data_IF_371929736936
#
_entry.id   IF_371929736936
#
_cell.length_a   1.000
_cell.length_b   1.000
_cell.length_c   1.000
_cell.angle_alpha   90.00
_cell.angle_beta   90.00
_cell.angle_gamma   90.00
#
_symmetry.space_group_name_H-M   'P 1'
#
loop_
_entity.id
_entity.type
_entity.pdbx_description
1 polymer ?
#
# COMPACT_ATOMS: atom_id res chain seq x y z
N UNK A 1 0.42 -14.89 -15.25
CA UNK A 1 -0.39 -14.12 -15.87
C UNK A 1 0.04 -12.90 -15.46
N UNK A 2 0.31 -12.11 -16.55
CA UNK A 2 1.02 -10.58 -16.56
C UNK A 2 -0.41 -9.82 -16.04
N UNK A 3 -0.35 -9.01 -15.27
CA UNK A 3 -0.85 -8.22 -14.33
C UNK A 3 -1.31 -7.13 -15.72
N UNK A 4 -2.55 -6.53 -16.24
CA UNK A 4 -2.91 -5.50 -16.99
C UNK A 4 -3.09 -4.31 -16.06
N UNK A 5 -1.89 -3.33 -16.53
CA UNK A 5 -1.61 -2.13 -15.11
C UNK A 5 -2.46 -0.85 -15.69
N UNK A 6 -3.20 -1.45 -16.91
CA UNK A 6 -3.55 -0.22 -17.95
C UNK A 6 -5.21 -0.49 -17.28
N UNK A 7 -5.61 -1.38 -17.21
CA UNK A 7 -7.41 -2.24 -16.65
C UNK A 7 -7.65 -1.96 -15.44
N UNK A 8 -6.06 -2.27 -14.66
CA UNK A 8 -6.36 -1.97 -13.04
C UNK A 8 -6.46 -0.49 -12.82
N UNK A 9 -5.84 0.51 -13.42
CA UNK A 9 -5.43 2.15 -13.34
C UNK A 9 -6.91 2.30 -13.59
N UNK A 10 -7.72 1.98 -14.91
CA UNK A 10 -8.84 2.16 -14.93
C UNK A 10 -9.88 1.78 -14.10
N UNK A 11 -9.85 0.78 -13.64
CA UNK A 11 -11.20 0.27 -12.71
C UNK A 11 -10.73 1.08 -11.40
N UNK A 12 -9.49 1.17 -11.00
CA UNK A 12 -9.48 1.65 -9.64
C UNK A 12 -9.40 3.55 -9.44
N UNK A 13 -9.38 4.14 -10.77
CA UNK A 13 -9.92 5.41 -10.88
C UNK A 13 -11.01 5.86 -10.85
N UNK A 14 -12.27 4.92 -11.20
CA UNK A 14 -13.20 4.87 -11.43
C UNK A 14 -13.86 4.73 -9.95
N UNK A 15 -13.49 4.79 -8.62
CA UNK A 15 -14.04 4.54 -7.75
C UNK A 15 -13.50 5.90 -7.06
N UNK A 16 -14.40 6.25 -6.06
CA UNK A 16 -14.14 7.32 -5.00
C UNK A 16 -13.29 7.44 -4.04
N UNK A 17 -12.87 8.15 -3.34
CA UNK A 17 -11.54 8.83 -1.89
C UNK A 17 -11.64 7.41 -1.19
N UNK A 18 -12.49 7.18 -0.89
CA UNK A 18 -13.00 5.84 0.18
C UNK A 18 -12.69 4.53 -0.72
N UNK A 19 -12.94 4.55 -2.16
CA UNK A 19 -13.48 3.20 -2.26
C UNK A 19 -11.63 2.77 -2.91
N UNK A 20 -10.79 3.92 -3.17
CA UNK A 20 -9.18 3.84 -3.19
C UNK A 20 -8.46 3.70 -2.12
N UNK A 21 -8.84 4.59 -1.19
CA UNK A 21 -7.82 3.99 0.19
C UNK A 21 -8.72 2.44 0.42
N UNK A 22 -9.84 2.46 0.49
CA UNK A 22 -10.09 0.81 0.65
C UNK A 22 -9.57 -0.46 -0.13
N UNK A 23 -8.59 -0.08 -1.26
CA UNK A 23 -7.97 -0.24 -1.92
C UNK A 23 -6.66 -0.44 -1.46
N UNK A 24 -6.33 0.09 -1.61
CA UNK A 24 -4.93 0.09 -0.60
C UNK A 24 -5.07 -0.53 0.68
N UNK A 25 -5.93 -0.39 1.61
CA UNK A 25 -6.02 -1.09 3.05
C UNK A 25 -5.98 -2.41 2.74
N UNK A 26 -7.00 -2.58 1.66
CA UNK A 26 -6.79 -3.91 1.44
C UNK A 26 -5.29 -4.63 1.30
N UNK A 27 -4.79 -4.27 0.10
CA UNK A 27 -3.34 -4.32 0.12
C UNK A 27 -2.39 -4.54 1.02
N UNK A 28 -2.72 -3.68 2.01
CA UNK A 28 -1.51 -3.31 3.21
C UNK A 28 -2.00 -4.73 4.25
N UNK A 29 -3.44 -5.05 4.58
CA UNK A 29 -4.08 -6.66 4.64
C UNK A 29 -3.50 -7.46 4.39
N UNK A 30 -3.39 -7.68 3.01
CA UNK A 30 -3.06 -8.82 2.74
C UNK A 30 -1.57 -9.08 2.97
N UNK A 31 -0.65 -7.44 2.90
CA UNK A 31 0.36 -8.01 2.66
C UNK A 31 1.52 -8.56 4.28
N UNK A 32 0.39 -7.85 5.43
CA UNK A 32 0.47 -8.30 6.53
C UNK A 32 0.33 -9.85 6.80
N UNK A 33 -0.53 -10.54 6.06
CA UNK A 33 -1.15 -11.66 6.20
C UNK A 33 0.07 -12.68 5.68
N UNK A 34 0.52 -12.33 4.46
CA UNK A 34 1.54 -13.34 3.65
C UNK A 34 2.84 -12.94 4.55
N UNK A 35 3.26 -12.00 4.82
CA UNK A 35 4.49 -11.97 5.54
C UNK A 35 4.44 -12.67 6.56
N UNK A 36 3.63 -12.57 7.80
CA UNK A 36 3.64 -13.62 8.81
C UNK A 36 3.29 -15.06 8.21
N UNK A 37 2.89 -15.36 7.10
CA UNK A 37 2.52 -16.52 6.67
C UNK A 37 4.17 -17.06 5.86
N UNK A 38 4.98 -16.21 5.87
CA UNK A 38 6.41 -16.41 5.51
C UNK A 38 7.03 -16.96 4.25
N UNK A 39 5.70 -16.91 3.70
CA UNK A 39 5.77 -17.67 2.20
C UNK A 39 5.39 -16.36 1.11
N UNK A 40 5.31 -17.06 -0.27
CA UNK A 40 4.69 -16.47 -1.36
C UNK A 40 5.54 -14.56 -1.47
N UNK A 41 6.93 -15.23 -1.59
CA UNK A 41 7.59 -13.35 -1.49
C UNK A 41 7.58 -12.57 -2.95
N UNK A 42 7.09 -13.55 -4.10
CA UNK A 42 6.60 -13.30 -5.52
C UNK A 42 5.58 -12.30 -4.77
N UNK A 43 4.33 -12.81 -4.55
CA UNK A 43 2.81 -12.53 -4.38
C UNK A 43 3.60 -11.03 -2.92
N UNK A 44 4.19 -10.88 -2.52
CA UNK A 44 4.44 -9.96 -1.55
C UNK A 44 4.93 -8.74 -1.91
N UNK A 45 6.05 -9.14 -2.96
CA UNK A 45 6.60 -8.00 -3.67
C UNK A 45 5.67 -7.47 -5.03
N UNK A 46 4.51 -8.33 -5.00
CA UNK A 46 3.57 -7.77 -6.37
C UNK A 46 2.38 -6.78 -5.41
N UNK A 47 2.60 -7.00 -4.51
CA UNK A 47 1.39 -6.11 -3.18
C UNK A 47 2.21 -5.33 -2.97
N UNK A 48 3.27 -5.21 -2.75
CA UNK A 48 4.25 -3.60 -2.51
C UNK A 48 3.94 -3.18 -3.73
N UNK A 49 4.44 -3.62 -5.24
CA UNK A 49 4.53 -2.88 -6.02
C UNK A 49 2.70 -2.21 -6.96
N UNK A 50 1.93 -2.78 -6.75
CA UNK A 50 0.62 -2.44 -6.50
C UNK A 50 -0.43 -1.10 -5.83
N UNK A 51 0.39 -1.89 -4.32
CA UNK A 51 0.36 -0.51 -3.23
C UNK A 51 0.94 0.76 -3.71
N UNK A 52 2.11 0.86 -4.13
CA UNK A 52 2.86 2.06 -5.01
C UNK A 52 1.78 2.77 -5.57
N UNK A 53 1.56 1.59 -6.99
CA UNK A 53 1.27 2.35 -8.18
C UNK A 53 -0.26 3.21 -7.62
N UNK A 54 -0.71 2.33 -7.10
CA UNK A 54 -2.40 3.00 -5.86
C UNK A 54 -1.98 4.64 -5.27
N UNK A 55 -0.85 4.60 -4.58
CA UNK A 55 -0.69 5.63 -4.34
C UNK A 55 -0.13 6.89 -5.22
N UNK A 56 0.52 6.51 -5.92
CA UNK A 56 0.97 7.47 -7.29
C UNK A 56 -0.70 8.09 -8.24
N UNK A 57 -1.44 7.05 -7.86
CA UNK A 57 -2.72 7.23 -9.00
C UNK A 57 -3.33 7.97 -7.99
N UNK A 58 -3.70 8.18 -6.80
CA UNK A 58 -4.35 8.49 -5.61
C UNK A 58 -3.62 10.00 -5.32
N UNK A 59 -2.88 9.93 -5.06
CA UNK A 59 -2.02 11.18 -5.04
C UNK A 59 -2.50 12.92 -5.91
N UNK A 60 -2.90 12.76 -7.19
CA UNK A 60 -2.88 13.36 -8.13
C UNK A 60 -4.25 13.96 -8.17
N UNK A 61 -5.04 13.12 -7.27
CA UNK A 61 -6.31 13.47 -7.43
C UNK A 61 -6.81 14.42 -5.56
N UNK A 62 -5.86 14.41 -5.43
CA UNK A 62 -6.15 15.04 -3.62
C UNK A 62 -5.76 16.94 -4.12
N UNK A 63 -7.19 16.90 -3.20
CA UNK A 63 -7.08 18.82 -3.14
C UNK A 63 -6.37 19.56 -1.58
N UNK A 64 -4.98 19.41 -2.26
CA UNK A 64 -3.54 19.96 -1.06
C UNK A 64 -4.10 21.16 -0.14
N UNK A 65 -5.33 21.52 -0.78
CA UNK A 65 -5.89 22.82 0.15
C UNK A 65 -6.55 22.80 1.29
N UNK A 66 -7.02 21.39 1.18
CA UNK A 66 -8.25 20.57 2.09
C UNK A 66 -8.10 19.40 2.81
N UNK A 67 -6.87 18.74 1.62
CA UNK A 67 -6.58 17.13 2.39
C UNK A 67 -5.22 16.93 2.07
N UNK A 68 -4.39 18.24 2.97
CA UNK A 68 -3.33 18.40 2.84
C UNK A 68 -2.25 16.82 3.84
N UNK A 69 -2.99 16.68 5.00
CA UNK A 69 -2.86 15.13 5.84
C UNK A 69 -2.60 14.38 4.92
N UNK A 70 -4.14 14.10 4.47
CA UNK A 70 -4.13 12.09 3.63
C UNK A 70 -2.83 12.43 2.74
N UNK A 71 -2.74 13.70 2.00
CA UNK A 71 -1.36 13.65 1.15
C UNK A 71 -0.06 13.06 1.56
N UNK A 72 -0.10 13.75 3.17
CA UNK A 72 1.16 13.12 3.68
C UNK A 72 1.29 12.27 3.65
N UNK A 73 0.44 11.30 4.50
CA UNK A 73 0.30 10.16 5.14
C UNK A 73 0.71 8.78 3.54
N UNK A 74 -0.08 9.54 2.00
CA UNK A 74 0.63 8.89 0.86
C UNK A 74 2.03 8.79 0.73
N UNK A 75 2.29 10.17 0.89
CA UNK A 75 3.76 10.25 0.75
C UNK A 75 5.14 9.25 1.68
N UNK A 76 4.26 9.18 2.98
CA UNK A 76 4.94 8.68 4.17
C UNK A 76 5.04 6.80 3.49
N UNK A 77 3.77 6.61 3.19
CA UNK A 77 3.64 5.29 2.75
C UNK A 77 4.61 4.70 1.57
N UNK A 78 4.56 5.68 0.73
CA UNK A 78 5.64 5.70 -0.56
C UNK A 78 6.53 5.17 -0.29
N UNK A 79 6.83 6.29 0.66
CA UNK A 79 8.71 6.06 1.05
C UNK A 79 9.03 4.89 1.67
N UNK A 80 8.16 4.21 2.58
CA UNK A 80 7.77 3.14 3.20
C UNK A 80 8.08 1.86 2.47
N UNK A 81 6.95 1.78 1.44
CA UNK A 81 6.99 0.95 0.41
C UNK A 81 8.15 0.47 -0.81
N UNK A 82 8.42 2.03 -1.14
CA UNK A 82 10.02 2.11 -2.07
C UNK A 82 11.48 1.58 -1.07
N UNK A 83 11.50 1.90 0.48
CA UNK A 83 12.53 1.52 0.98
C UNK A 83 12.42 -0.16 0.94
N UNK A 84 11.25 -1.23 1.55
CA UNK A 84 11.18 -2.39 1.48
C UNK A 84 10.88 -2.90 -0.14
N UNK A 85 10.68 -2.42 -1.24
CA UNK A 85 11.36 -2.41 -2.42
C UNK A 85 12.84 -2.85 -3.01
N UNK A 86 13.37 -1.98 -2.17
CA UNK A 86 14.84 -1.63 -2.43
C UNK A 86 15.54 -2.60 -1.84
N UNK A 87 15.19 -3.07 -0.84
CA UNK A 87 16.25 -3.60 0.21
C UNK A 87 15.40 -5.29 0.27
N UNK A 88 14.40 -5.75 -0.61
CA UNK A 88 13.72 -6.57 -0.54
C UNK A 88 14.30 -8.15 -0.03
N UNK A 89 15.52 -8.95 -0.72
CA UNK A 89 16.24 -9.47 -0.41
C UNK A 89 17.07 -9.44 0.97
N UNK A 90 16.94 -8.61 1.88
CA UNK A 90 17.70 -8.93 3.21
C UNK A 90 16.46 -8.69 3.81
N UNK A 91 15.39 -7.88 3.86
CA UNK A 91 13.91 -7.97 4.43
C UNK A 91 13.70 -9.15 4.29
N UNK A 92 12.80 -9.74 3.33
CA UNK A 92 12.76 -11.61 3.34
C UNK A 92 13.60 -12.45 3.78
N UNK A 93 14.88 -12.42 4.20
CA UNK A 93 15.26 -13.35 4.18
C UNK A 93 15.74 -13.47 5.94
N UNK A 94 15.08 -12.03 6.54
CA UNK A 94 15.54 -12.13 8.19
C UNK A 94 14.05 -12.38 8.56
N UNK A 95 13.80 -13.07 9.81
CA UNK A 95 12.25 -13.34 10.41
C UNK A 95 11.73 -12.18 10.62
N UNK A 96 12.75 -11.25 11.82
CA UNK A 96 13.03 -10.36 12.54
C UNK A 96 12.03 -8.76 11.58
N UNK A 97 13.14 -8.49 10.74
CA UNK A 97 12.73 -7.52 9.40
C UNK A 97 11.54 -8.10 9.04
N UNK A 98 10.68 -9.48 8.38
CA UNK A 98 9.31 -9.50 8.17
C UNK A 98 8.53 -9.10 9.41
N UNK A 99 8.80 -9.61 10.70
CA UNK A 99 7.89 -9.33 11.61
C UNK A 99 7.58 -7.73 11.69
N UNK A 100 8.78 -7.07 11.72
CA UNK A 100 8.63 -5.59 11.68
C UNK A 100 7.54 -4.88 10.31
N UNK A 101 7.94 -5.65 9.19
CA UNK A 101 7.28 -5.39 7.77
C UNK A 101 6.09 -5.80 7.92
N UNK A 102 5.86 -6.65 9.03
CA UNK A 102 4.12 -7.24 8.97
C UNK A 102 3.35 -6.10 10.04
N UNK A 103 4.02 -6.10 11.01
CA UNK A 103 3.58 -4.67 12.23
C UNK A 103 3.24 -3.55 11.32
N UNK A 104 4.22 -3.02 10.69
CA UNK A 104 4.07 -1.38 9.67
C UNK A 104 3.18 -1.66 8.66
N UNK A 105 2.92 -2.77 8.03
CA UNK A 105 1.73 -2.81 6.93
C UNK A 105 0.54 -2.39 7.55
N UNK A 106 0.29 -3.58 9.05
CA UNK A 106 -1.14 -3.29 9.50
C UNK A 106 -1.17 -2.23 10.14
N UNK A 107 -0.09 -1.32 10.53
CA UNK A 107 -0.50 0.30 10.83
C UNK A 107 -1.16 1.20 10.09
N UNK A 108 -0.55 0.56 8.66
CA UNK A 108 -1.00 1.17 7.77
C UNK A 108 -2.40 1.21 7.36
N UNK A 109 -2.34 -0.27 6.88
CA UNK A 109 -4.03 -0.68 6.83
C UNK A 109 -5.08 0.49 8.00
N UNK A 110 -4.66 0.39 9.47
CA UNK A 110 -5.45 1.19 10.45
C UNK A 110 -5.48 2.71 10.16
N UNK A 111 -4.09 3.11 9.68
CA UNK A 111 -4.70 4.69 9.75
C UNK A 111 -5.23 4.72 8.75
N UNK A 112 -4.96 4.15 7.20
CA UNK A 112 -5.74 4.70 6.12
C UNK A 112 -7.09 4.17 6.34
N UNK A 113 -7.85 3.05 6.81
CA UNK A 113 -8.88 2.72 7.10
C UNK A 113 -9.82 4.00 8.19
N UNK A 114 -9.09 4.66 9.10
CA UNK A 114 -9.38 5.80 9.94
C UNK A 114 -9.82 7.00 8.96
N UNK A 115 -8.64 7.26 8.17
CA UNK A 115 -8.71 8.69 7.35
C UNK A 115 -9.89 8.49 6.35
N UNK A 116 -10.44 7.52 6.39
CA UNK A 116 -12.08 7.44 5.55
C UNK A 116 -12.85 7.98 6.05
N UNK A 117 -13.20 7.87 7.66
CA UNK A 117 -14.51 8.04 8.67
C UNK A 117 -14.60 9.77 9.04
N UNK A 118 -13.42 10.05 8.19
CA UNK A 118 -13.50 11.90 8.51
C UNK A 118 -13.39 13.14 7.53
N UNK A 119 -13.97 12.54 6.23
CA UNK A 119 -14.04 13.38 5.22
C UNK A 119 -15.48 14.18 4.70
#
# INVERSE_FOLDING_TARGET
MAINWDLLKTHYLQGNRESQLGNLALNLMRLHIFIRQGNNDIVVQHLIRESQFFVEWTVPTINLETEMQIATELLELQRFLSRWKLNWSEVWGNEVDREQLATVAQQWCTRLQKSKVGS
#
